data_IF_826748704627
#
_entry.id   IF_826748704627
#
_cell.length_a   1.000
_cell.length_b   1.000
_cell.length_c   1.000
_cell.angle_alpha   90.00
_cell.angle_beta   90.00
_cell.angle_gamma   90.00
#
_symmetry.space_group_name_H-M   'P 1'
#
loop_
_entity.id
_entity.type
_entity.pdbx_description
1 polymer ?
#
# COMPACT_ATOMS: atom_id res chain seq x y z
N UNK A 1 -20.63 20.32 9.74
CA UNK A 1 -20.58 19.10 10.98
C UNK A 1 -19.76 19.80 12.34
N UNK A 2 -20.01 18.90 13.32
CA UNK A 2 -19.27 19.77 14.76
C UNK A 2 -18.26 19.37 14.72
N UNK A 3 -17.15 19.68 15.42
CA UNK A 3 -15.59 19.53 14.98
C UNK A 3 -15.27 18.77 15.92
N UNK A 4 -14.19 17.68 16.30
CA UNK A 4 -13.82 16.95 16.97
C UNK A 4 -13.71 17.42 18.57
N UNK A 5 -14.35 16.56 19.22
CA UNK A 5 -14.26 17.33 20.91
C UNK A 5 -12.38 17.33 21.34
N UNK A 6 -12.55 18.63 21.49
CA UNK A 6 -10.96 18.80 22.47
C UNK A 6 -10.18 17.79 22.77
N UNK A 7 -8.98 17.80 22.81
CA UNK A 7 -8.63 16.63 23.95
C UNK A 7 -8.68 15.40 23.49
N UNK A 8 -9.62 14.84 22.29
CA UNK A 8 -10.01 13.02 22.25
C UNK A 8 -8.77 12.68 21.56
N UNK A 9 -9.21 11.34 22.42
CA UNK A 9 -8.68 10.15 21.74
C UNK A 9 -8.04 9.96 20.18
N UNK A 10 -7.05 8.88 19.68
CA UNK A 10 -7.14 8.37 18.23
C UNK A 10 -8.58 7.65 18.08
N UNK A 11 -8.88 7.47 18.94
CA UNK A 11 -10.28 6.33 19.19
C UNK A 11 -11.54 6.86 18.52
N UNK A 12 -11.76 8.22 19.29
CA UNK A 12 -12.78 9.21 19.04
C UNK A 12 -12.54 9.96 17.60
N UNK A 13 -11.26 10.42 17.56
CA UNK A 13 -11.20 10.79 16.12
C UNK A 13 -11.18 9.54 14.98
N UNK A 14 -10.95 8.59 14.72
CA UNK A 14 -11.30 7.53 14.02
C UNK A 14 -12.84 6.65 14.07
N UNK A 15 -13.28 7.21 15.19
CA UNK A 15 -15.11 6.83 15.19
C UNK A 15 -15.89 7.83 14.42
N UNK A 16 -15.09 9.39 14.76
CA UNK A 16 -15.84 10.74 13.92
C UNK A 16 -15.41 10.93 12.02
N UNK A 17 -13.79 10.04 11.98
CA UNK A 17 -13.67 9.59 10.40
C UNK A 17 -14.82 8.73 10.21
N UNK A 18 -15.50 7.89 10.66
CA UNK A 18 -16.10 6.54 9.90
C UNK A 18 -17.86 7.39 9.94
N UNK A 19 -18.31 8.67 10.34
CA UNK A 19 -19.14 9.78 9.91
C UNK A 19 -19.29 10.34 8.69
N UNK A 20 -17.91 11.33 8.49
CA UNK A 20 -17.91 12.03 7.44
C UNK A 20 -18.17 11.70 6.03
N UNK A 21 -18.39 10.47 5.33
CA UNK A 21 -19.20 10.16 4.35
C UNK A 21 -20.25 9.06 4.42
N UNK A 22 -21.38 9.31 3.11
CA UNK A 22 -22.85 8.39 3.74
C UNK A 22 -22.21 7.13 3.63
N UNK A 23 -20.91 6.34 2.41
CA UNK A 23 -20.65 5.48 1.83
C UNK A 23 -19.83 5.11 2.67
N UNK A 24 -19.17 3.83 3.20
CA UNK A 24 -18.36 2.85 3.49
C UNK A 24 -16.86 3.47 2.23
N UNK A 25 -17.59 2.90 1.39
CA UNK A 25 -16.53 2.70 0.42
C UNK A 25 -17.03 3.51 -1.45
N UNK A 26 -16.37 4.43 -1.57
CA UNK A 26 -16.46 5.39 -2.47
C UNK A 26 -15.05 5.41 -3.48
N UNK A 27 -15.25 4.92 -4.40
CA UNK A 27 -13.71 4.90 -5.28
C UNK A 27 -13.60 6.09 -6.08
N UNK A 28 -12.63 6.94 -5.48
CA UNK A 28 -12.42 8.34 -5.88
C UNK A 28 -10.81 9.02 -5.66
N UNK A 29 -10.36 9.75 -6.80
CA UNK A 29 -8.94 10.30 -6.22
C UNK A 29 -8.82 11.63 -6.14
N UNK A 30 -10.17 12.49 -6.32
CA UNK A 30 -10.09 13.36 -6.86
C UNK A 30 -10.28 14.11 -5.18
N UNK A 31 -11.00 13.61 -4.31
CA UNK A 31 -11.48 14.09 -3.10
C UNK A 31 -10.25 13.92 -2.08
N UNK A 32 -9.67 12.86 -1.88
CA UNK A 32 -7.81 12.52 -1.42
C UNK A 32 -7.28 13.51 -2.19
N UNK A 33 -7.18 14.18 -3.08
CA UNK A 33 -5.80 14.54 -3.96
C UNK A 33 -6.42 16.12 -4.26
N UNK A 34 -7.54 16.86 -3.34
CA UNK A 34 -7.73 17.71 -2.97
C UNK A 34 -7.17 18.16 -1.60
N UNK A 35 -7.56 16.85 -0.60
CA UNK A 35 -7.16 17.21 0.80
C UNK A 35 -5.76 17.26 0.78
N UNK A 36 -4.79 16.33 0.19
CA UNK A 36 -3.45 16.02 0.27
C UNK A 36 -3.05 17.76 -0.39
N UNK A 37 -3.12 18.32 -1.19
CA UNK A 37 -2.96 19.76 -1.59
C UNK A 37 -3.36 20.52 -0.46
N UNK A 38 -4.20 20.63 0.09
CA UNK A 38 -4.24 21.61 1.73
C UNK A 38 -3.65 21.36 2.42
N UNK A 39 -2.52 19.90 2.59
CA UNK A 39 -1.58 19.48 3.53
C UNK A 39 -0.24 19.47 3.16
N UNK A 40 0.04 20.20 2.07
CA UNK A 40 1.00 20.62 1.52
C UNK A 40 1.78 19.40 0.55
N UNK A 41 0.68 18.71 0.34
CA UNK A 41 1.30 17.76 -1.19
C UNK A 41 2.27 17.17 -0.22
N UNK A 42 2.40 15.67 0.51
CA UNK A 42 3.15 15.20 0.99
C UNK A 42 3.07 13.76 0.39
N UNK A 43 2.10 13.39 -0.26
CA UNK A 43 2.20 12.25 -1.55
C UNK A 43 3.28 12.58 -2.61
N UNK A 44 3.66 13.57 -2.93
CA UNK A 44 4.82 14.35 -3.32
C UNK A 44 6.71 14.10 -2.95
N UNK A 45 6.63 14.06 -1.86
CA UNK A 45 7.45 14.01 -0.57
C UNK A 45 8.48 13.03 -0.03
N UNK A 46 7.21 11.80 -0.43
CA UNK A 46 7.66 10.49 0.25
C UNK A 46 8.97 10.11 -0.50
N UNK A 47 9.58 9.50 0.62
CA UNK A 47 11.04 8.50 0.37
C UNK A 47 10.31 7.29 -0.96
N UNK A 48 11.25 7.05 -1.76
CA UNK A 48 11.30 5.43 -2.52
C UNK A 48 10.20 4.57 -1.91
N UNK A 49 8.43 4.65 -3.18
CA UNK A 49 7.82 3.77 -2.80
C UNK A 49 7.50 2.05 -3.52
N UNK A 50 7.50 1.02 -2.59
CA UNK A 50 6.88 0.07 -3.56
C UNK A 50 5.72 -0.29 -3.41
N UNK A 51 4.44 -0.11 -4.33
CA UNK A 51 3.32 -0.23 -4.30
C UNK A 51 2.63 -1.71 -4.38
N UNK A 52 2.11 -2.04 -3.23
CA UNK A 52 1.93 -3.75 -3.58
C UNK A 52 0.18 -3.99 -3.62
N UNK A 53 -0.11 -4.37 -4.50
CA UNK A 53 -1.77 -4.38 -5.08
C UNK A 53 -1.74 -5.92 -5.27
N UNK A 54 -3.18 -6.74 -5.12
CA UNK A 54 -3.23 -8.00 -5.23
C UNK A 54 -5.05 -8.54 -4.37
N UNK A 55 -5.13 -9.95 -4.85
CA UNK A 55 -6.02 -10.65 -3.87
C UNK A 55 -5.55 -10.67 -2.63
N UNK A 56 -4.62 -11.86 -2.53
CA UNK A 56 -3.80 -12.44 -1.44
C UNK A 56 -2.52 -12.44 -1.59
N UNK A 57 -1.91 -12.00 -0.29
CA UNK A 57 -0.71 -11.82 0.06
C UNK A 57 -0.26 -10.58 0.39
N UNK A 58 -0.92 -9.40 0.18
CA UNK A 58 -0.32 -8.42 0.08
C UNK A 58 0.46 -7.65 0.92
N UNK A 59 -0.36 -7.81 2.70
CA UNK A 59 0.48 -7.93 3.63
C UNK A 59 1.55 -8.43 4.15
N UNK A 60 1.63 -9.90 3.60
CA UNK A 60 3.27 -11.08 4.30
C UNK A 60 3.68 -10.42 2.74
N UNK A 61 3.78 -10.12 1.95
CA UNK A 61 4.20 -9.45 1.09
C UNK A 61 5.19 -8.04 1.89
N UNK A 62 4.47 -7.35 1.93
CA UNK A 62 4.93 -6.26 2.86
C UNK A 62 5.77 -6.53 3.72
N UNK A 63 5.33 -7.19 4.60
CA UNK A 63 6.33 -7.55 6.10
C UNK A 63 6.93 -8.76 5.84
N UNK A 64 7.85 -9.42 4.55
CA UNK A 64 8.97 -10.03 4.58
C UNK A 64 9.53 -9.18 3.40
N UNK A 65 9.36 -8.17 3.03
CA UNK A 65 10.06 -6.78 2.57
C UNK A 65 10.61 -5.85 3.39
N UNK A 66 9.70 -5.59 4.62
CA UNK A 66 10.08 -5.01 5.49
C UNK A 66 10.92 -5.75 6.33
N UNK A 67 10.82 -7.06 6.86
CA UNK A 67 12.38 -7.84 7.54
C UNK A 67 13.65 -7.42 6.89
N UNK A 68 13.26 -7.87 5.26
CA UNK A 68 14.62 -8.01 4.44
C UNK A 68 15.15 -6.80 4.39
N UNK A 69 14.53 -5.73 4.27
CA UNK A 69 14.97 -3.99 4.49
C UNK A 69 15.53 -3.84 5.36
N UNK A 70 14.86 -4.05 6.31
CA UNK A 70 15.69 -3.77 7.82
C UNK A 70 16.76 -4.64 8.61
N UNK A 71 16.40 -5.89 8.14
CA UNK A 71 17.61 -6.72 8.22
C UNK A 71 18.93 -5.93 7.49
N UNK A 72 18.64 -5.60 6.28
CA UNK A 72 19.65 -4.78 5.31
C UNK A 72 20.29 -3.13 6.07
N UNK A 73 19.70 -2.87 7.61
CA UNK A 73 19.87 -1.36 7.80
C UNK A 73 19.15 -0.33 7.22
N UNK A 74 17.99 -0.22 6.70
CA UNK A 74 16.97 0.50 5.79
C UNK A 74 16.03 1.01 7.28
N UNK A 75 15.85 2.14 6.70
CA UNK A 75 14.78 2.70 7.47
C UNK A 75 13.24 2.79 6.93
N UNK A 76 12.28 1.63 7.38
CA UNK A 76 11.22 1.49 6.32
C UNK A 76 10.07 1.75 7.08
N UNK A 77 8.93 2.65 6.16
CA UNK A 77 7.85 2.51 6.84
C UNK A 77 7.14 1.66 5.93
N UNK A 78 5.93 1.12 6.50
CA UNK A 78 4.87 0.59 6.16
C UNK A 78 3.36 1.08 6.08
N UNK A 79 2.57 1.25 5.39
CA UNK A 79 1.24 1.47 5.23
C UNK A 79 0.24 -0.11 4.83
N UNK A 80 -0.57 -0.55 5.99
CA UNK A 80 -1.24 -2.11 5.70
C UNK A 80 -2.44 -1.65 6.20
N UNK A 81 -3.26 -2.48 5.86
CA UNK A 81 -5.05 -2.60 5.88
C UNK A 81 -5.54 -4.02 5.57
N UNK A 82 -6.40 -4.55 6.50
CA UNK A 82 -6.97 -3.38 7.47
C UNK A 82 -5.86 -4.21 8.67
N UNK A 83 -6.05 -3.81 10.07
CA UNK A 83 -5.20 -3.78 11.44
C UNK A 83 -5.91 -5.39 11.49
N UNK A 84 -5.15 -5.58 12.45
CA UNK A 84 -5.55 -6.95 13.64
C UNK A 84 -6.28 -6.48 14.52
N UNK A 85 -5.38 -5.89 15.47
CA UNK A 85 -6.07 -5.15 17.19
C UNK A 85 -6.18 -4.10 17.31
N UNK A 86 -5.26 -3.50 16.40
CA UNK A 86 -5.40 -1.68 16.63
C UNK A 86 -5.08 -1.06 15.25
N UNK A 87 -5.95 -0.09 15.28
CA UNK A 87 -5.10 0.61 14.01
C UNK A 87 -4.01 0.92 13.81
N UNK A 88 -2.81 1.59 14.83
CA UNK A 88 -1.72 1.94 14.88
C UNK A 88 -1.36 0.72 14.19
N UNK A 89 -1.31 -0.24 14.04
CA UNK A 89 -0.76 -1.28 13.35
C UNK A 89 -0.61 -0.91 11.55
N UNK A 90 -2.06 -0.33 11.41
CA UNK A 90 -1.56 0.51 9.84
C UNK A 90 -0.86 1.36 9.26
N UNK A 91 -0.10 2.31 10.25
CA UNK A 91 0.90 3.16 10.30
C UNK A 91 2.20 2.73 11.04
N UNK A 92 3.26 2.61 10.34
CA UNK A 92 4.33 2.12 11.01
C UNK A 92 5.45 2.65 10.09
N UNK A 93 6.07 3.43 11.43
CA UNK A 93 7.43 4.60 10.91
C UNK A 93 8.72 3.79 11.01
N UNK A 94 9.84 4.32 10.64
CA UNK A 94 11.32 4.38 10.92
C UNK A 94 11.34 4.59 11.97
N UNK A 95 12.46 4.46 13.00
CA UNK A 95 12.59 4.85 14.25
C UNK A 95 14.41 5.06 13.80
N UNK A 96 15.20 4.18 13.65
CA UNK A 96 16.34 3.82 13.25
C UNK A 96 16.76 3.05 12.11
N UNK A 97 17.95 3.29 11.88
CA UNK A 97 18.13 2.12 10.93
C UNK A 97 17.55 0.28 11.36
N UNK A 98 17.11 -0.17 10.38
CA UNK A 98 16.91 -1.31 10.70
C UNK A 98 15.75 -1.44 11.56
N UNK A 99 15.02 -0.52 12.31
CA UNK A 99 14.02 -0.57 13.39
C UNK A 99 12.83 0.49 13.22
N UNK A 100 11.52 -0.36 12.77
CA UNK A 100 10.71 0.28 12.95
C UNK A 100 9.49 -0.21 13.67
N UNK A 101 8.74 0.75 14.23
CA UNK A 101 7.44 0.58 14.89
C UNK A 101 6.30 1.13 14.64
N UNK A 102 5.05 0.64 15.14
CA UNK A 102 3.50 1.30 14.76
C UNK A 102 3.54 2.72 15.48
N UNK A 103 2.97 3.66 14.68
CA UNK A 103 2.66 4.85 15.17
C UNK A 103 2.25 4.75 16.58
N UNK A 104 2.72 5.78 17.15
CA UNK A 104 2.63 6.18 18.89
C UNK A 104 1.21 6.94 18.78
N UNK A 105 0.72 6.57 19.64
CA UNK A 105 -1.10 7.45 20.23
C UNK A 105 -0.73 8.99 20.09
N UNK A 106 -0.09 9.62 20.26
CA UNK A 106 0.28 10.97 20.07
C UNK A 106 0.51 11.37 18.91
N UNK A 107 1.09 10.59 18.00
CA UNK A 107 1.55 11.04 16.79
C UNK A 107 0.23 10.95 16.19
N UNK A 108 -0.33 9.69 15.89
CA UNK A 108 -1.54 9.39 15.21
C UNK A 108 -2.71 10.47 15.44
N UNK A 109 -2.87 10.97 16.90
CA UNK A 109 -3.90 12.16 17.31
C UNK A 109 -3.24 13.57 16.56
N UNK A 110 -2.21 13.72 17.00
CA UNK A 110 -1.75 14.93 15.89
C UNK A 110 -2.17 14.99 14.52
N UNK A 111 -1.47 13.94 13.73
CA UNK A 111 -1.54 13.51 12.55
C UNK A 111 -3.25 13.74 11.83
N UNK A 112 -4.29 12.92 12.81
CA UNK A 112 -5.54 12.60 12.36
C UNK A 112 -6.22 14.30 12.80
N UNK A 113 -5.76 14.71 13.82
CA UNK A 113 -6.59 16.44 13.93
C UNK A 113 -5.87 17.04 12.81
N UNK A 114 -4.90 16.94 12.62
CA UNK A 114 -4.46 18.10 11.23
C UNK A 114 -5.07 17.85 9.95
N UNK A 115 -5.18 16.33 9.81
CA UNK A 115 -6.13 15.88 8.87
C UNK A 115 -7.87 16.42 8.46
N UNK A 116 -7.79 16.24 9.71
CA UNK A 116 -9.33 16.88 10.17
C UNK A 116 -9.32 18.08 9.99
N UNK A 117 -8.46 19.24 10.70
CA UNK A 117 -8.57 20.35 10.10
C UNK A 117 -8.58 20.62 8.66
N UNK A 118 -7.54 20.42 7.94
CA UNK A 118 -7.87 20.86 6.67
C UNK A 118 -8.55 20.20 5.60
N UNK A 119 -9.33 19.26 6.22
CA UNK A 119 -10.69 18.50 5.21
C UNK A 119 -11.46 19.83 5.18
N UNK A 120 -11.93 20.52 6.48
CA UNK A 120 -12.55 21.45 6.85
C UNK A 120 -14.40 20.87 6.42
N UNK A 121 -14.23 19.92 6.78
CA UNK A 121 -15.66 19.13 6.79
C UNK A 121 -16.04 18.45 5.60
N UNK A 122 -15.54 18.78 4.58
CA UNK A 122 -15.59 17.79 3.37
C UNK A 122 -15.98 16.32 3.62
N UNK A 123 -17.14 15.82 2.58
CA UNK A 123 -17.25 14.37 2.90
C UNK A 123 -16.33 13.44 2.00
N UNK A 124 -15.76 12.73 2.91
CA UNK A 124 -14.41 11.93 3.08
C UNK A 124 -14.48 10.63 3.23
N UNK A 125 -14.28 9.50 2.77
CA UNK A 125 -14.01 8.26 3.61
C UNK A 125 -13.04 8.40 4.48
N UNK A 126 -13.39 7.12 5.31
CA UNK A 126 -12.62 6.54 6.56
C UNK A 126 -11.10 6.34 5.79
N UNK A 127 -10.71 5.77 4.43
CA UNK A 127 -9.75 5.52 4.11
C UNK A 127 -8.68 6.18 3.57
N UNK A 128 -9.63 7.19 3.03
CA UNK A 128 -9.18 8.50 2.11
C UNK A 128 -8.46 9.40 3.48
N UNK A 129 -9.20 9.41 4.81
CA UNK A 129 -8.93 10.32 5.85
C UNK A 129 -7.36 10.13 6.40
N UNK A 130 -7.51 8.44 6.60
CA UNK A 130 -6.78 7.55 7.20
C UNK A 130 -5.30 7.68 6.26
N UNK A 131 -5.26 7.25 5.00
CA UNK A 131 -4.13 7.27 3.96
C UNK A 131 -3.46 8.63 3.72
N UNK A 132 -4.60 9.69 4.07
CA UNK A 132 -3.86 10.94 3.70
C UNK A 132 -2.82 11.40 5.12
N UNK A 133 -3.51 10.64 6.14
CA UNK A 133 -2.63 10.65 7.65
C UNK A 133 -1.30 10.02 7.46
N UNK A 134 -1.08 8.91 7.01
CA UNK A 134 -0.11 7.91 6.58
C UNK A 134 0.91 9.07 5.69
N UNK A 135 0.49 9.56 4.36
CA UNK A 135 1.46 9.79 3.56
C UNK A 135 2.06 11.26 4.36
N UNK A 136 1.14 11.77 5.36
CA UNK A 136 1.29 12.86 5.87
C UNK A 136 2.95 13.07 6.90
N UNK A 137 2.69 11.71 7.64
CA UNK A 137 3.43 11.30 8.68
C UNK A 137 4.82 10.56 7.71
N UNK A 138 4.33 9.75 7.03
CA UNK A 138 5.92 9.34 5.96
C UNK A 138 6.53 10.95 5.08
N UNK A 139 5.73 11.91 4.54
CA UNK A 139 6.50 12.86 4.16
C UNK A 139 7.64 13.35 5.30
N UNK A 140 7.06 13.55 6.52
CA UNK A 140 7.99 13.98 7.51
C UNK A 140 8.46 13.47 8.06
N UNK A 141 8.77 11.88 8.60
CA UNK A 141 9.60 10.76 9.08
C UNK A 141 10.91 10.76 8.27
N UNK A 142 12.24 10.74 8.30
CA UNK A 142 13.05 10.12 7.50
C UNK A 142 12.81 8.90 7.67
N UNK A 143 13.07 8.29 6.07
CA UNK A 143 13.32 7.17 5.51
C UNK A 143 13.46 6.82 4.14
N UNK A 144 14.16 5.58 4.17
CA UNK A 144 14.68 5.03 2.85
C UNK A 144 14.00 4.84 2.13
N UNK A 145 12.58 4.31 2.54
CA UNK A 145 11.38 3.47 1.51
C UNK A 145 10.18 3.38 2.15
N UNK A 146 9.11 3.73 1.19
CA UNK A 146 7.75 3.30 1.85
C UNK A 146 7.44 2.02 1.74
N UNK A 147 6.85 1.33 1.90
CA UNK A 147 5.71 -0.11 1.51
C UNK A 147 4.60 0.55 1.88
N UNK A 148 3.88 0.27 0.32
CA UNK A 148 2.57 0.84 0.75
C UNK A 148 1.54 -0.57 0.19
N UNK A 149 0.76 -0.82 0.92
CA UNK A 149 -0.37 -1.34 0.16
C UNK A 149 -1.61 -1.09 -0.34
N UNK A 150 -2.21 -0.98 -0.58
CA UNK A 150 -3.61 -1.09 -1.79
C UNK A 150 -4.39 -1.53 -0.58
N UNK A 151 -5.07 -0.54 -0.45
CA UNK A 151 -6.97 -0.81 0.53
C UNK A 151 -7.52 -1.83 -0.55
N UNK A 152 -8.31 -1.63 -1.79
CA UNK A 152 -9.09 -2.03 -2.07
C UNK A 152 -9.04 -1.81 -3.79
N UNK A 153 -9.07 -2.87 -4.66
CA UNK A 153 -8.78 -2.42 -6.25
C UNK A 153 -7.02 -1.93 -6.49
N UNK A 154 -7.23 -0.94 -7.05
CA UNK A 154 -5.70 -0.62 -7.19
C UNK A 154 -5.99 1.28 -8.05
N UNK A 155 -6.59 1.20 -8.91
CA UNK A 155 -7.15 2.18 -10.29
C UNK A 155 -7.66 3.48 -9.41
N UNK A 156 -8.89 2.89 -8.63
CA UNK A 156 -9.29 4.32 -7.87
C UNK A 156 -9.00 4.00 -6.49
N UNK A 157 -8.05 3.16 -6.04
CA UNK A 157 -7.44 3.44 -4.31
C UNK A 157 -6.43 4.60 -4.16
N UNK A 158 -7.06 5.24 -2.87
CA UNK A 158 -6.82 6.11 -1.97
C UNK A 158 -5.00 6.28 -2.23
N UNK A 159 -4.07 4.87 -1.99
CA UNK A 159 -2.83 4.50 -2.22
C UNK A 159 -2.51 5.34 -3.81
N UNK A 160 -2.99 5.24 -4.47
CA UNK A 160 -2.42 5.34 -5.74
C UNK A 160 -2.55 6.63 -6.39
N UNK A 161 -1.71 7.63 -5.80
CA UNK A 161 -1.55 9.04 -5.90
C UNK A 161 -0.23 9.20 -5.96
N UNK A 162 0.77 7.91 -5.64
CA UNK A 162 2.50 8.30 -6.23
C UNK A 162 2.10 8.16 -7.51
N UNK A 163 2.60 9.25 -7.81
CA UNK A 163 2.70 9.50 -9.13
C UNK A 163 4.13 8.45 -10.45
N UNK A 164 5.70 7.64 -9.67
CA UNK A 164 6.41 7.31 -9.41
C UNK A 164 6.93 6.50 -8.55
N UNK A 165 6.59 5.59 -8.44
CA UNK A 165 6.89 3.97 -6.94
C UNK A 165 8.15 3.68 -7.92
N UNK A 166 9.09 3.47 -6.93
CA UNK A 166 10.54 2.80 -7.15
C UNK A 166 9.61 0.82 -7.82
N UNK A 167 9.19 0.40 -7.25
CA UNK A 167 8.36 -0.68 -8.10
C UNK A 167 6.49 -0.79 -7.78
N UNK A 168 6.21 -1.67 -8.80
CA UNK A 168 5.35 -1.57 -8.63
C UNK A 168 4.60 -3.45 -8.60
N UNK A 169 4.11 -3.92 -7.50
CA UNK A 169 4.01 -5.42 -7.19
C UNK A 169 2.81 -5.90 -6.98
N UNK A 170 2.53 -6.73 -8.01
CA UNK A 170 1.54 -7.38 -8.26
C UNK A 170 1.37 -9.03 -7.67
N UNK A 171 0.81 -9.02 -6.50
CA UNK A 171 0.33 -10.52 -5.71
C UNK A 171 -0.77 -11.92 -6.30
N UNK A 172 -1.15 -12.51 -6.28
CA UNK A 172 -2.29 -13.25 -6.40
C UNK A 172 -3.32 -12.72 -6.83
N UNK A 173 -3.79 -12.93 -7.79
CA UNK A 173 -5.41 -12.42 -8.15
C UNK A 173 -6.09 -13.69 -8.07
N UNK A 174 -7.34 -13.04 -7.45
CA UNK A 174 -8.82 -14.38 -7.32
C UNK A 174 -9.77 -13.30 -7.03
N UNK A 175 -10.98 -13.66 -7.60
CA UNK A 175 -12.37 -13.77 -7.40
C UNK A 175 -12.41 -12.86 -5.91
N UNK A 176 -12.85 -11.57 -5.79
CA UNK A 176 -12.54 -10.71 -4.27
C UNK A 176 -13.48 -9.34 -4.47
N UNK A 177 -14.25 -9.03 -3.76
CA UNK A 177 -15.23 -7.54 -3.69
C UNK A 177 -15.84 -7.53 -5.24
N UNK A 178 -16.45 -8.45 -5.71
CA UNK A 178 -16.75 -8.79 -7.10
C UNK A 178 -18.43 -7.50 -6.89
N UNK A 179 -18.89 -7.36 -5.99
CA UNK A 179 -19.83 -6.19 -5.85
C UNK A 179 -19.48 -4.57 -6.47
N UNK A 180 -17.86 -4.46 -5.95
CA UNK A 180 -17.47 -3.12 -5.60
C UNK A 180 -16.33 -3.02 -6.52
N UNK A 181 -15.83 -4.17 -7.33
CA UNK A 181 -14.71 -4.55 -8.06
C UNK A 181 -14.77 -4.57 -9.82
N UNK A 182 -15.26 -5.58 -9.89
CA UNK A 182 -15.58 -6.27 -11.32
C UNK A 182 -15.97 -8.17 -10.94
N UNK A 183 -16.71 -8.61 -12.20
CA UNK A 183 -17.24 -10.11 -11.44
C UNK A 183 -16.62 -11.14 -11.90
N UNK A 184 -15.10 -10.47 -12.96
CA UNK A 184 -14.20 -12.22 -13.20
C UNK A 184 -12.88 -11.16 -12.99
N UNK A 185 -12.00 -12.76 -12.95
CA UNK A 185 -10.39 -12.66 -12.40
C UNK A 185 -9.71 -11.62 -13.28
N UNK A 186 -9.65 -11.60 -14.58
CA UNK A 186 -8.98 -10.56 -15.74
C UNK A 186 -9.38 -8.93 -15.68
N UNK A 187 -10.91 -8.52 -15.12
CA UNK A 187 -11.62 -7.31 -14.88
C UNK A 187 -11.40 -6.79 -13.75
N UNK A 188 -10.74 -7.55 -12.45
CA UNK A 188 -10.51 -7.71 -11.54
C UNK A 188 -8.65 -7.28 -11.74
N UNK A 189 -8.17 -7.65 -12.53
CA UNK A 189 -6.48 -7.62 -13.06
C UNK A 189 -6.64 -6.26 -14.10
N UNK A 190 -7.39 -5.91 -14.46
CA UNK A 190 -7.40 -4.52 -14.68
C UNK A 190 -6.95 -3.14 -13.84
N UNK A 191 -8.21 -3.58 -12.74
CA UNK A 191 -8.35 -2.39 -11.53
C UNK A 191 -7.05 -2.63 -10.73
N UNK A 192 -6.31 -3.84 -10.71
CA UNK A 192 -4.97 -3.62 -9.62
C UNK A 192 -4.11 -3.45 -10.32
N UNK A 193 -3.81 -3.73 -11.58
CA UNK A 193 -3.28 -2.78 -12.93
C UNK A 193 -2.84 -1.46 -12.84
N UNK A 194 -3.96 -0.97 -12.58
CA UNK A 194 -4.26 0.64 -12.25
C UNK A 194 -3.02 1.11 -11.59
N UNK A 195 -2.39 0.62 -10.44
CA UNK A 195 -0.92 0.92 -9.75
C UNK A 195 0.66 0.52 -10.58
N UNK A 196 0.46 -0.12 -11.72
CA UNK A 196 1.41 0.15 -12.78
C UNK A 196 1.38 1.58 -13.46
N UNK A 197 2.74 1.83 -13.53
CA UNK A 197 2.84 3.50 -14.13
C UNK A 197 4.03 3.28 -14.85
N UNK A 198 4.39 4.02 -15.81
CA UNK A 198 4.92 4.64 -17.07
C UNK A 198 6.62 4.37 -16.32
N UNK A 199 7.60 3.45 -16.93
CA UNK A 199 8.65 3.41 -16.99
C UNK A 199 8.89 2.75 -15.49
N UNK A 200 7.91 2.00 -14.73
CA UNK A 200 8.47 1.96 -13.47
C UNK A 200 8.29 0.24 -13.34
N UNK A 201 9.17 -0.79 -13.16
CA UNK A 201 9.33 -1.70 -12.96
C UNK A 201 7.94 -2.76 -11.97
N UNK A 202 7.33 -3.59 -12.61
CA UNK A 202 6.67 -4.41 -11.93
C UNK A 202 6.77 -5.60 -11.78
N UNK A 203 6.81 -6.25 -10.68
CA UNK A 203 6.96 -7.64 -10.02
C UNK A 203 5.26 -8.33 -10.16
N UNK A 204 5.65 -9.23 -10.41
CA UNK A 204 3.91 -10.19 -10.87
C UNK A 204 4.10 -11.67 -10.50
N UNK A 205 3.44 -11.87 -9.36
CA UNK A 205 3.67 -13.00 -8.03
C UNK A 205 2.33 -14.56 -9.59
N UNK A 206 2.36 -15.59 -8.95
CA UNK A 206 1.81 -16.81 -9.43
C UNK A 206 0.23 -15.83 -10.06
N UNK A 207 -0.22 -15.94 -10.99
CA UNK A 207 -1.26 -15.71 -11.86
C UNK A 207 -1.74 -17.04 -12.43
N UNK A 208 -2.97 -17.20 -12.57
CA UNK A 208 -3.43 -17.64 -14.34
C UNK A 208 -3.18 -17.14 -15.35
N UNK A 209 -3.84 -17.75 -16.31
CA UNK A 209 -2.60 -17.65 -17.32
C UNK A 209 -3.64 -15.81 -18.32
N UNK A 210 -4.93 -16.22 -18.03
CA UNK A 210 -5.97 -14.93 -18.52
C UNK A 210 -5.63 -13.84 -17.66
N UNK A 211 -5.22 -13.95 -16.35
CA UNK A 211 -4.84 -12.94 -15.40
C UNK A 211 -3.26 -12.10 -15.90
N UNK A 212 -2.40 -13.48 -16.56
CA UNK A 212 -1.65 -12.89 -17.12
C UNK A 212 -1.36 -12.05 -18.11
N UNK A 213 -2.14 -12.04 -19.12
CA UNK A 213 -2.03 -12.07 -20.63
C UNK A 213 -2.53 -10.90 -20.38
N UNK A 214 -3.50 -10.18 -19.56
CA UNK A 214 -3.94 -9.04 -19.04
C UNK A 214 -2.99 -7.77 -18.13
N UNK A 215 -2.40 -8.39 -17.39
CA UNK A 215 -0.98 -7.64 -16.95
C UNK A 215 -0.16 -7.81 -18.27
N UNK A 216 0.32 -7.96 -18.57
CA UNK A 216 1.10 -7.86 -19.83
C UNK A 216 1.01 -6.88 -20.23
N UNK A 217 -0.09 -6.94 -21.28
CA UNK A 217 -0.89 -6.38 -22.04
C UNK A 217 -0.71 -4.77 -21.18
N UNK A 218 -1.46 -4.67 -20.46
CA UNK A 218 -0.83 -3.14 -19.61
C UNK A 218 0.18 -2.70 -18.91
N UNK A 219 1.43 -3.76 -18.83
CA UNK A 219 2.63 -3.62 -18.53
C UNK A 219 3.36 -3.02 -19.69
N UNK A 220 2.57 -3.42 -21.51
CA UNK A 220 3.59 -3.04 -22.26
C UNK A 220 3.11 -2.11 -22.70
N UNK A 221 1.44 -1.94 -22.35
CA UNK A 221 1.34 -0.16 -22.78
C UNK A 221 1.54 1.08 -21.76
N UNK A 222 2.09 0.33 -20.55
CA UNK A 222 2.96 1.41 -19.70
C UNK A 222 4.64 1.36 -20.00
N UNK A 223 4.72 0.77 -21.38
CA UNK A 223 6.88 0.86 -20.75
C UNK A 223 6.91 0.12 -19.89
N UNK A 224 6.59 -0.51 -19.03
CA UNK A 224 6.66 -0.64 -17.52
C UNK A 224 7.53 -2.69 -17.68
N UNK A 225 8.57 -2.23 -17.42
CA UNK A 225 9.56 -3.63 -17.64
C UNK A 225 9.01 -4.35 -16.28
N UNK A 226 8.51 -6.17 -16.90
CA UNK A 226 7.51 -6.55 -16.11
C UNK A 226 8.91 -7.77 -15.88
N UNK A 227 8.68 -8.33 -14.43
CA UNK A 227 9.09 -9.12 -14.03
C UNK A 227 8.37 -10.20 -13.80
N UNK A 228 8.22 -11.51 -14.36
CA UNK A 228 6.79 -12.59 -13.89
C UNK A 228 7.30 -13.84 -13.22
N UNK A 229 6.66 -14.08 -12.16
CA UNK A 229 6.69 -15.58 -11.68
C UNK A 229 6.63 -16.46 -12.36
N UNK A 230 7.72 -17.68 -12.96
CA UNK A 230 7.82 -18.71 -13.69
C UNK A 230 8.35 -18.63 -14.98
N UNK A 231 8.45 -17.58 -15.02
CA UNK A 231 9.06 -17.03 -16.78
C UNK A 231 10.80 -16.12 -16.14
N UNK A 232 10.59 -15.12 -15.39
CA UNK A 232 11.64 -14.26 -15.60
C UNK A 232 12.22 -14.51 -13.76
N UNK A 233 11.89 -15.14 -13.05
CA UNK A 233 12.05 -15.76 -11.69
C UNK A 233 10.99 -17.01 -11.61
N UNK A 234 11.51 -17.57 -10.22
CA UNK A 234 10.95 -18.50 -9.60
C UNK A 234 11.75 -18.37 -8.22
N UNK A 235 10.56 -19.05 -7.15
CA UNK A 235 10.61 -18.89 -6.02
C UNK A 235 10.00 -20.75 -5.43
N UNK A 236 10.45 -21.43 -4.85
CA UNK A 236 9.92 -22.78 -4.29
C UNK A 236 10.56 -22.94 -3.25
N UNK A 237 10.04 -23.99 -2.28
CA UNK A 237 10.43 -24.74 -1.28
C UNK A 237 11.43 -26.14 -1.81
N UNK A 238 12.28 -26.59 -1.65
CA UNK A 238 13.03 -27.69 -1.76
C UNK A 238 13.63 -28.41 -1.02
N UNK A 239 13.18 -29.41 -0.10
CA UNK A 239 13.96 -30.12 1.09
C UNK A 239 13.53 -29.16 2.41
N UNK A 240 12.73 -28.26 2.49
CA UNK A 240 12.66 -27.67 3.99
C UNK A 240 13.92 -26.53 3.67
N UNK A 241 13.69 -25.91 2.21
CA UNK A 241 14.86 -24.80 2.12
C UNK A 241 14.14 -23.74 1.25
N UNK A 242 14.07 -22.75 1.27
CA UNK A 242 13.60 -21.50 0.14
C UNK A 242 14.33 -21.64 -0.69
N UNK A 243 14.23 -21.73 -2.18
CA UNK A 243 15.00 -21.35 -3.04
C UNK A 243 14.49 -20.06 -4.14
N UNK A 244 15.11 -19.26 -4.29
CA UNK A 244 15.13 -18.44 -5.55
C UNK A 244 16.11 -18.44 -6.25
N UNK A 245 15.37 -18.18 -7.52
CA UNK A 245 15.90 -18.41 -9.18
C UNK A 245 15.73 -17.29 -9.91
N UNK A 246 16.78 -16.33 -10.60
CA UNK A 246 16.50 -15.40 -11.76
C UNK A 246 17.66 -15.63 -12.61
N UNK A 247 17.37 -15.33 -13.94
CA UNK A 247 18.71 -15.14 -15.07
C UNK A 247 20.36 -15.09 -14.32
N UNK A 248 20.54 -14.38 -13.02
CA UNK A 248 21.33 -13.67 -12.85
C UNK A 248 22.44 -14.49 -11.44
N UNK A 249 21.34 -15.41 -10.51
CA UNK A 249 21.52 -15.97 -9.24
C UNK A 249 20.46 -16.82 -9.04
N UNK A 250 20.88 -18.06 -8.00
CA UNK A 250 20.50 -18.75 -7.17
C UNK A 250 20.59 -18.72 -6.12
N UNK A 251 19.79 -18.57 -4.83
CA UNK A 251 19.90 -18.17 -3.83
C UNK A 251 19.20 -19.49 -2.90
N UNK A 252 20.02 -19.97 -1.89
CA UNK A 252 19.40 -21.10 -1.24
C UNK A 252 19.21 -21.16 0.53
N UNK A 253 18.35 -20.62 0.90
CA UNK A 253 18.67 -20.72 2.62
C UNK A 253 17.38 -20.74 2.78
N UNK A 254 17.50 -21.57 4.55
CA UNK A 254 16.45 -21.58 5.43
C UNK A 254 14.93 -20.69 4.98
N UNK A 255 14.06 -21.92 4.73
CA UNK A 255 12.79 -21.34 4.73
C UNK A 255 12.63 -19.88 5.98
N UNK A 256 11.80 -19.20 6.14
CA UNK A 256 11.50 -18.07 7.23
C UNK A 256 10.11 -18.72 8.55
N UNK A 257 11.23 -18.66 9.35
CA UNK A 257 10.44 -18.79 10.55
C UNK A 257 8.99 -18.06 10.77
N UNK A 258 7.68 -18.26 10.39
CA UNK A 258 6.40 -17.74 10.40
C UNK A 258 6.04 -17.51 11.80
#
# INVERSE_FOLDING_TARGET
>A
MAAPPAGATSAELLKFLEKLHPKLIDLSLERIATLLERLGAPHRRLPPVIHVAGTNGKGSTVAFLRAMLEAAGRRVHTYTSPHLVAFNERIRLAREPGVSGDIREDELVDLLTRVIEANAGDPMTFFEMTTAAAFLAFAETPADVVLLEVGLGGRLDATNLVARPAASVITPISLDHTELLAPTEPEIAVEKAGIIKPDVPVVVGPQSAEVTEVLEGIAAQRGAQLYLWGRDFDAYEQNGRLVYQDETRVLDTRLPEL
#
